data_IF_973067872717
#
_entry.id   IF_973067872717
#
_cell.length_a   1.000
_cell.length_b   1.000
_cell.length_c   1.000
_cell.angle_alpha   90.00
_cell.angle_beta   90.00
_cell.angle_gamma   90.00
#
_symmetry.space_group_name_H-M   'P 1'
#
loop_
_entity.id
_entity.type
_entity.pdbx_description
1 polymer ?
#
# COMPACT_ATOMS: atom_id res chain seq x y z
N UNK A 1 -11.26 -15.54 1.47
CA UNK A 1 -12.25 -15.01 2.51
C UNK A 1 -10.65 -13.99 2.34
N UNK A 2 -11.04 -12.87 3.12
CA UNK A 2 -10.11 -11.61 2.52
C UNK A 2 -9.47 -11.45 3.91
N UNK A 3 -7.84 -11.02 3.51
CA UNK A 3 -6.71 -10.89 4.78
C UNK A 3 -7.50 -9.60 4.96
N UNK A 4 -7.99 -8.43 4.75
CA UNK A 4 -8.11 -7.23 5.16
C UNK A 4 -9.65 -7.05 4.63
N UNK A 5 -10.30 -6.64 5.82
CA UNK A 5 -11.89 -6.44 6.21
C UNK A 5 -12.17 -4.69 5.62
N UNK A 6 -12.89 -4.07 4.85
CA UNK A 6 -12.71 -2.54 4.64
C UNK A 6 -13.96 -2.49 5.53
N UNK A 7 -13.55 -1.73 6.19
CA UNK A 7 -14.01 -1.23 7.41
C UNK A 7 -14.44 0.81 7.55
N UNK A 8 -15.24 1.45 8.72
CA UNK A 8 -15.20 2.84 8.46
C UNK A 8 -13.49 3.34 9.02
N UNK A 9 -12.86 2.69 9.86
CA UNK A 9 -11.72 3.10 10.26
C UNK A 9 -10.84 3.02 8.98
N UNK A 10 -10.59 2.85 8.35
CA UNK A 10 -10.32 3.11 6.77
C UNK A 10 -10.45 4.65 6.26
N UNK A 11 -11.63 5.08 6.52
CA UNK A 11 -12.27 6.49 6.35
C UNK A 11 -11.45 7.47 6.67
N UNK A 12 -11.00 8.20 5.55
CA UNK A 12 -10.24 9.73 6.51
C UNK A 12 -11.18 10.57 6.08
N UNK A 13 -12.06 10.43 5.16
CA UNK A 13 -13.19 11.71 5.18
C UNK A 13 -12.76 12.62 3.75
N UNK A 14 -11.44 12.56 3.26
CA UNK A 14 -11.10 12.80 1.83
C UNK A 14 -11.53 11.99 0.51
N UNK A 15 -12.26 11.71 -0.34
CA UNK A 15 -12.77 11.17 -1.32
C UNK A 15 -11.87 9.89 -2.40
N UNK A 16 -11.15 10.87 -2.05
CA UNK A 16 -10.35 10.59 -3.58
C UNK A 16 -9.24 9.98 -2.67
N UNK A 17 -8.58 9.67 -1.42
CA UNK A 17 -7.96 8.77 -0.44
C UNK A 17 -8.70 7.77 0.10
N UNK A 18 -9.84 8.08 0.32
CA UNK A 18 -10.64 7.17 0.44
C UNK A 18 -10.89 5.81 -0.66
N UNK A 19 -11.19 6.75 -1.74
CA UNK A 19 -11.02 5.37 -3.14
C UNK A 19 -9.66 4.80 -3.00
N UNK A 20 -8.93 5.62 -2.98
CA UNK A 20 -7.35 5.05 -3.08
C UNK A 20 -6.84 3.77 -2.16
N UNK A 21 -7.16 3.86 -0.79
CA UNK A 21 -7.54 2.84 0.29
C UNK A 21 -8.00 1.55 0.24
N UNK A 22 -9.39 1.44 -0.87
CA UNK A 22 -10.39 0.84 -1.05
C UNK A 22 -9.51 -0.22 -2.19
N UNK A 23 -8.63 0.83 -3.28
CA UNK A 23 -8.14 -0.18 -4.26
C UNK A 23 -7.08 -1.05 -3.80
N UNK A 24 -6.14 -0.52 -2.90
CA UNK A 24 -5.24 -1.02 -1.99
C UNK A 24 -5.53 -2.49 -1.01
N UNK A 25 -6.35 -2.20 -0.60
CA UNK A 25 -6.89 -2.79 0.33
C UNK A 25 -7.75 -4.13 -0.83
N UNK A 26 -8.15 -4.14 -1.82
CA UNK A 26 -8.76 -4.99 -2.58
C UNK A 26 -7.35 -5.55 -3.51
N UNK A 27 -6.53 -4.79 -3.92
CA UNK A 27 -4.81 -5.19 -4.41
C UNK A 27 -4.26 -6.01 -3.52
N UNK A 28 -4.50 -6.32 -2.10
CA UNK A 28 -3.47 -6.97 -1.50
C UNK A 28 -5.10 -7.96 -1.09
N UNK A 29 -6.07 -7.72 -0.96
CA UNK A 29 -6.94 -9.47 -0.75
C UNK A 29 -6.83 -9.82 -2.47
N UNK A 30 -6.55 -9.18 -3.19
CA UNK A 30 -6.29 -10.25 -4.58
C UNK A 30 -4.85 -11.07 -4.76
N UNK A 31 -4.06 -10.42 -4.11
CA UNK A 31 -2.55 -10.70 -3.88
C UNK A 31 -2.68 -12.11 -3.10
N UNK A 32 -3.16 -11.66 -2.01
CA UNK A 32 -3.28 -12.89 -0.83
C UNK A 32 -4.80 -14.40 -1.39
N UNK A 33 -5.21 -14.17 -2.01
CA UNK A 33 -5.78 -15.06 -2.58
C UNK A 33 -5.18 -15.59 -4.00
N UNK A 34 -4.75 -14.55 -4.40
CA UNK A 34 -4.08 -15.62 -5.70
C UNK A 34 -2.74 -16.29 -5.62
N UNK A 35 -1.74 -16.03 -4.26
CA UNK A 35 -1.07 -16.76 -3.34
C UNK A 35 -2.02 -17.76 -2.57
N UNK A 36 -2.84 -18.09 -2.22
CA UNK A 36 -3.42 -19.34 -1.60
C UNK A 36 -3.88 -20.15 -2.93
N UNK A 37 -4.35 -19.74 -3.81
CA UNK A 37 -5.03 -20.61 -5.14
C UNK A 37 -4.08 -21.29 -5.61
N UNK A 38 -2.93 -20.99 -5.55
CA UNK A 38 -1.21 -21.30 -6.66
C UNK A 38 -1.71 -20.83 -7.36
N UNK A 39 -2.14 -19.60 -8.08
CA UNK A 39 -2.02 -19.52 -9.14
C UNK A 39 -0.43 -19.23 -9.85
N UNK A 40 -0.44 -19.00 -11.02
CA UNK A 40 0.60 -18.90 -11.83
C UNK A 40 1.78 -17.95 -11.46
N UNK A 41 2.98 -17.71 -11.65
CA UNK A 41 4.08 -17.23 -11.40
C UNK A 41 3.71 -15.73 -11.49
N UNK A 42 3.41 -15.58 -12.82
CA UNK A 42 2.60 -14.68 -13.92
C UNK A 42 1.87 -14.04 -13.65
N UNK A 43 0.74 -14.48 -13.21
CA UNK A 43 -0.17 -14.14 -12.43
C UNK A 43 0.04 -13.24 -11.08
N UNK A 44 0.71 -13.49 -10.28
CA UNK A 44 1.50 -13.20 -9.40
C UNK A 44 2.61 -12.01 -9.47
N UNK A 45 3.11 -11.96 -10.30
CA UNK A 45 4.18 -11.06 -11.14
C UNK A 45 2.83 -9.54 -11.67
N UNK A 46 1.65 -9.71 -12.19
CA UNK A 46 1.05 -9.11 -12.92
C UNK A 46 0.09 -8.24 -11.36
N UNK A 47 -0.19 -9.39 -10.84
CA UNK A 47 -0.60 -8.42 -9.29
C UNK A 47 0.29 -7.36 -8.54
N UNK A 48 1.77 -8.26 -8.33
CA UNK A 48 2.76 -6.92 -7.47
C UNK A 48 2.80 -6.27 -8.12
N UNK A 49 3.28 -6.33 -9.53
CA UNK A 49 3.41 -4.84 -10.40
C UNK A 49 2.42 -3.77 -9.84
N UNK A 50 1.22 -4.66 -10.17
CA UNK A 50 -0.66 -3.45 -9.96
C UNK A 50 -0.25 -2.74 -8.84
N UNK A 51 -0.03 -3.32 -7.70
CA UNK A 51 0.13 -2.95 -6.14
C UNK A 51 1.43 -2.25 -5.92
N UNK A 52 2.12 -2.21 -6.53
CA UNK A 52 3.38 -1.47 -6.61
C UNK A 52 3.34 0.20 -6.93
N UNK A 53 2.50 -0.31 -8.35
CA UNK A 53 2.24 1.02 -9.47
C UNK A 53 1.38 1.97 -8.49
N UNK A 54 0.17 1.13 -7.91
CA UNK A 54 -0.93 1.64 -7.44
C UNK A 54 -0.56 2.63 -5.75
N UNK A 55 0.18 1.56 -5.02
CA UNK A 55 1.07 2.14 -3.77
C UNK A 55 1.43 3.79 -4.02
N UNK A 56 2.66 3.35 -5.45
CA UNK A 56 3.20 4.84 -5.49
C UNK A 56 2.21 6.63 -6.02
N UNK A 57 1.36 5.62 -6.75
CA UNK A 57 0.26 6.64 -7.26
C UNK A 57 -0.52 7.07 -5.92
N UNK A 58 -0.08 6.79 -5.14
CA UNK A 58 -1.46 6.88 -3.76
C UNK A 58 -0.61 7.85 -2.67
N UNK A 59 0.82 7.35 -2.60
CA UNK A 59 1.79 8.02 -2.08
C UNK A 59 2.16 9.62 -2.72
N UNK A 60 1.91 9.19 -3.46
CA UNK A 60 1.56 10.72 -4.32
C UNK A 60 1.05 11.74 -4.25
N UNK A 61 -0.16 10.84 -4.43
CA UNK A 61 -1.34 11.81 -3.56
C UNK A 61 -1.69 12.62 -2.29
N UNK A 62 -0.92 11.65 -1.51
CA UNK A 62 -1.10 12.13 -0.29
C UNK A 62 0.00 13.08 -0.05
N UNK A 63 1.45 12.79 -0.10
CA UNK A 63 2.45 13.77 -0.44
C UNK A 63 2.56 15.15 -1.23
N UNK A 64 1.73 14.80 -2.48
CA UNK A 64 1.21 16.38 -2.79
C UNK A 64 -0.18 16.75 -1.73
N UNK A 65 -0.68 16.29 -1.00
CA UNK A 65 -2.00 16.86 0.46
C UNK A 65 -1.32 17.35 1.10
N UNK A 66 -0.29 16.38 1.46
CA UNK A 66 0.65 17.03 2.59
C UNK A 66 1.18 18.33 2.87
N UNK A 67 1.75 18.37 1.46
CA UNK A 67 3.07 19.41 1.19
C UNK A 67 2.10 20.72 1.02
N UNK A 68 0.36 21.18 0.20
CA UNK A 68 0.00 21.52 0.51
C UNK A 68 -0.88 22.11 1.52
N UNK A 69 -0.91 21.15 2.53
CA UNK A 69 -1.61 21.77 4.22
C UNK A 69 -0.54 22.14 4.89
N UNK A 70 1.04 22.12 3.97
CA UNK A 70 2.33 22.69 5.59
C UNK A 70 2.20 21.55 6.64
N UNK A 71 2.19 20.02 6.30
CA UNK A 71 2.07 18.90 7.63
C UNK A 71 3.64 19.16 8.15
N UNK A 72 3.83 19.84 9.03
CA UNK A 72 4.92 19.20 9.97
C UNK A 72 5.68 18.13 9.67
N UNK A 73 4.99 16.91 9.85
CA UNK A 73 5.92 15.53 9.99
C UNK A 73 5.93 15.39 8.71
N UNK A 74 6.14 16.23 7.34
CA UNK A 74 5.85 15.48 6.13
C UNK A 74 7.15 14.53 6.01
N UNK A 75 8.26 14.86 5.93
CA UNK A 75 9.80 14.14 5.77
C UNK A 75 9.06 13.11 6.78
N UNK A 76 8.77 12.71 8.03
CA UNK A 76 9.39 11.79 8.46
C UNK A 76 8.22 10.72 7.45
N UNK A 77 6.43 10.93 7.64
CA UNK A 77 5.76 9.84 6.89
C UNK A 77 5.94 9.93 4.80
N UNK A 78 6.91 10.80 4.68
CA UNK A 78 7.53 10.09 3.50
C UNK A 78 8.48 9.43 3.12
N UNK A 79 9.36 9.11 4.20
CA UNK A 79 10.97 8.54 4.51
C UNK A 79 10.01 7.02 4.62
N UNK A 80 9.04 6.66 5.18
CA UNK A 80 8.42 5.71 5.45
C UNK A 80 7.64 5.15 4.00
N UNK A 81 7.50 6.05 2.98
CA UNK A 81 6.69 5.53 1.83
C UNK A 81 8.08 5.02 0.99
N UNK A 82 8.94 6.14 1.00
CA UNK A 82 10.11 5.52 0.14
C UNK A 82 10.73 4.21 0.73
N UNK A 83 10.76 4.35 2.35
CA UNK A 83 11.57 2.48 2.44
C UNK A 83 10.51 1.82 2.15
N UNK A 84 9.57 1.74 2.53
CA UNK A 84 8.23 0.94 1.60
C UNK A 84 8.85 0.57 -0.08
N UNK A 85 8.60 1.64 -0.37
CA UNK A 85 8.91 1.13 -2.26
C UNK A 85 9.96 0.89 -2.98
N UNK A 86 11.10 1.12 -2.06
CA UNK A 86 12.17 0.61 -2.16
C UNK A 86 12.40 -0.87 -1.97
N UNK A 87 12.07 -0.57 -0.52
CA UNK A 87 11.53 -2.49 0.02
C UNK A 87 11.39 -3.93 -1.32
N UNK A 88 9.55 -3.07 -1.47
CA UNK A 88 9.08 -3.93 -2.62
C UNK A 88 9.53 -3.83 -3.79
N UNK A 89 10.37 -3.17 -4.45
CA UNK A 89 10.82 -2.62 -6.01
C UNK A 89 12.15 -3.78 -5.78
N UNK A 90 12.59 -4.00 -4.39
CA UNK A 90 13.53 -4.87 -4.71
C UNK A 90 13.57 -6.12 -4.43
N UNK A 91 12.17 -6.14 -3.48
CA UNK A 91 11.89 -7.91 -3.84
C UNK A 91 11.17 -8.08 -5.71
N UNK A 92 10.09 -7.39 -5.78
CA UNK A 92 9.16 -7.75 -7.23
C UNK A 92 10.80 -8.03 -8.31
N UNK A 93 12.03 -7.40 -8.55
CA UNK A 93 12.91 -6.89 -9.35
C UNK A 93 13.67 -8.64 -8.84
N UNK A 94 14.24 -9.02 -7.51
CA UNK A 94 14.34 -10.51 -7.54
C UNK A 94 13.50 -11.70 -7.75
N UNK A 95 12.49 -11.73 -7.49
CA UNK A 95 11.41 -12.23 -7.84
C UNK A 95 11.08 -12.39 -9.39
N UNK A 96 11.24 -11.47 -10.13
CA UNK A 96 10.99 -11.51 -11.47
C UNK A 96 12.52 -12.58 -12.17
N UNK A 97 13.40 -12.35 -11.57
CA UNK A 97 15.19 -12.56 -11.66
C UNK A 97 14.84 -14.09 -11.51
N UNK A 98 13.74 -14.85 -10.73
CA UNK A 98 13.92 -16.34 -9.99
C UNK A 98 14.73 -16.18 -9.12
N UNK A 99 15.26 -15.37 -8.24
CA UNK A 99 16.31 -15.21 -7.38
C UNK A 99 15.43 -15.56 -5.79
N UNK A 100 13.62 -15.18 -5.80
CA UNK A 100 13.24 -14.85 -4.44
C UNK A 100 12.08 -15.31 -4.97
N UNK A 101 11.08 -16.29 -4.28
CA UNK A 101 9.57 -16.51 -4.41
C UNK A 101 8.70 -15.62 -3.29
N UNK A 102 7.77 -15.59 -3.87
CA UNK A 102 6.72 -14.98 -2.76
C UNK A 102 6.31 -16.21 -1.84
N UNK A 103 6.38 -15.63 -0.51
CA UNK A 103 6.22 -16.34 0.45
C UNK A 103 4.98 -15.50 1.17
N UNK A 104 4.56 -16.52 2.27
CA UNK A 104 2.89 -16.23 2.97
C UNK A 104 3.28 -14.83 3.83
N UNK A 105 4.73 -15.08 4.29
CA UNK A 105 5.28 -13.73 5.21
C UNK A 105 5.35 -12.40 4.15
N UNK A 106 5.92 -12.47 2.89
CA UNK A 106 5.79 -10.96 2.38
C UNK A 106 4.74 -11.04 1.95
N UNK A 107 3.69 -12.06 1.87
CA UNK A 107 2.22 -11.49 1.36
C UNK A 107 1.70 -10.82 2.52
N UNK A 108 1.84 -11.45 3.82
CA UNK A 108 1.44 -10.82 4.82
C UNK A 108 1.90 -9.38 5.38
N UNK A 109 3.33 -9.20 5.18
CA UNK A 109 4.24 -7.94 5.49
C UNK A 109 3.76 -6.72 4.73
N UNK A 110 3.27 -7.04 3.09
CA UNK A 110 2.81 -6.06 2.50
C UNK A 110 1.60 -5.74 3.00
N UNK A 111 0.59 -6.83 3.20
CA UNK A 111 -0.71 -6.17 3.42
C UNK A 111 -1.16 -5.65 4.85
N UNK A 112 0.03 -6.46 5.73
CA UNK A 112 0.10 -5.76 7.54
C UNK A 112 0.77 -3.73 7.57
N UNK A 113 1.46 -3.82 6.61
CA UNK A 113 1.95 -2.61 6.48
C UNK A 113 1.19 -2.13 5.93
N UNK A 114 0.94 -1.80 4.86
CA UNK A 114 -0.21 -0.90 3.71
C UNK A 114 -1.15 -1.07 5.15
N UNK A 115 -1.96 -1.67 5.92
CA UNK A 115 -3.11 -1.39 6.40
C UNK A 115 -2.32 -0.73 7.71
N UNK A 116 -1.43 -0.81 8.41
CA UNK A 116 -1.38 -0.29 9.52
C UNK A 116 -0.91 1.09 9.18
N UNK A 117 -0.34 1.42 7.96
CA UNK A 117 0.13 2.95 7.77
C UNK A 117 -1.01 3.53 7.53
N UNK A 118 -2.37 3.17 7.17
CA UNK A 118 -3.93 4.05 7.05
C UNK A 118 -4.22 3.92 8.02
N UNK A 119 -4.38 2.83 8.79
CA UNK A 119 -5.10 3.25 9.82
C UNK A 119 -3.88 4.03 10.98
N UNK A 120 -2.97 4.25 11.12
CA UNK A 120 -2.36 4.77 12.15
C UNK A 120 -1.43 6.55 11.09
N UNK A 121 -0.49 6.01 10.38
CA UNK A 121 0.10 7.36 9.61
C UNK A 121 -0.60 8.21 9.17
N UNK A 122 -1.74 7.60 8.02
CA UNK A 122 -2.39 8.32 7.04
C UNK A 122 -3.02 9.34 7.69
N UNK A 123 -3.70 8.59 9.14
CA UNK A 123 -4.38 9.51 10.04
C UNK A 123 -3.92 10.87 10.57
N UNK A 124 -2.54 11.03 10.95
CA UNK A 124 -2.01 12.39 11.40
C UNK A 124 -2.20 13.38 10.65
N UNK A 125 -1.62 12.87 9.12
CA UNK A 125 -2.01 14.42 8.36
C UNK A 125 -3.86 15.01 8.21
N UNK A 126 -4.60 14.17 8.38
CA UNK A 126 -5.82 14.66 8.20
C UNK A 126 -6.41 16.31 8.72
N UNK A 127 -6.13 16.35 10.09
CA UNK A 127 -6.55 17.39 10.89
C UNK A 127 -6.04 18.51 9.85
N UNK A 128 -4.71 18.40 9.64
CA UNK A 128 -4.09 19.65 8.60
C UNK A 128 -4.97 20.37 7.45
N UNK A 129 -5.74 19.06 6.99
CA UNK A 129 -6.29 19.62 5.53
C UNK A 129 -7.67 19.91 5.31
N UNK A 130 -8.17 20.24 6.76
CA UNK A 130 -9.31 20.76 7.14
C UNK A 130 -9.49 22.11 7.79
N UNK A 131 -8.74 22.89 7.19
CA UNK A 131 -8.26 24.55 7.20
C UNK A 131 -9.51 25.24 6.06
#
# INVERSE_FOLDING_TARGET
MSLIEWGDEFITGIDTVDKQHRGLVELLNTLSRDFDENKTRKDLEIILEKLFDYTKYHFSTEEYLMRQASYPDYQRHKDAHDTFVKKVKEFIGNFMDGKEELTKDIVDFLSEWVKNHILKTDKEYIPYLKK
#
